data_IF_509021253756
#
_entry.id   IF_509021253756
#
_cell.length_a   1.000
_cell.length_b   1.000
_cell.length_c   1.000
_cell.angle_alpha   90.00
_cell.angle_beta   90.00
_cell.angle_gamma   90.00
#
_symmetry.space_group_name_H-M   'P 1'
#
loop_
_entity.id
_entity.type
_entity.pdbx_description
1 polymer ?
#
# COMPACT_ATOMS: atom_id res chain seq x y z
N UNK A 1 -20.37 -6.67 -46.36
CA UNK A 1 -20.87 -6.74 -45.44
C UNK A 1 -20.04 -6.84 -44.00
N UNK A 2 -18.93 -6.78 -43.68
CA UNK A 2 -18.40 -7.20 -42.51
C UNK A 2 -17.93 -6.20 -41.45
N UNK A 3 -18.71 -4.84 -41.65
CA UNK A 3 -18.74 -3.87 -40.91
C UNK A 3 -19.49 -3.56 -39.91
N UNK A 4 -20.40 -4.30 -39.58
CA UNK A 4 -21.44 -4.40 -39.06
C UNK A 4 -21.42 -5.16 -37.67
N UNK A 5 -20.74 -6.52 -37.96
CA UNK A 5 -19.95 -7.46 -37.21
C UNK A 5 -18.65 -6.85 -36.22
N UNK A 6 -17.97 -6.44 -36.60
CA UNK A 6 -16.66 -5.59 -36.39
C UNK A 6 -16.78 -4.71 -35.42
N UNK A 7 -17.65 -3.41 -35.64
CA UNK A 7 -18.39 -2.92 -34.75
C UNK A 7 -19.45 -3.52 -33.38
N UNK A 8 -19.98 -3.87 -33.39
CA UNK A 8 -20.42 -4.48 -32.47
C UNK A 8 -19.74 -5.41 -31.61
N UNK A 9 -18.38 -7.01 -31.84
CA UNK A 9 -17.61 -7.16 -31.44
C UNK A 9 -16.72 -5.91 -30.07
N UNK A 10 -16.56 -5.08 -30.66
CA UNK A 10 -15.22 -3.78 -29.92
C UNK A 10 -16.65 -3.35 -29.28
N UNK A 11 -17.71 -3.38 -29.31
CA UNK A 11 -18.82 -2.39 -28.20
C UNK A 11 -19.16 -3.63 -27.26
N UNK A 12 -19.25 -4.54 -27.17
CA UNK A 12 -19.17 -5.58 -26.09
C UNK A 12 -17.63 -5.98 -25.61
N UNK A 13 -16.69 -5.64 -26.36
CA UNK A 13 -15.41 -5.86 -26.03
C UNK A 13 -15.13 -4.40 -24.98
N UNK A 14 -15.17 -3.47 -25.71
CA UNK A 14 -15.84 -2.19 -24.20
C UNK A 14 -16.38 -1.86 -22.99
N UNK A 15 -17.56 -2.69 -23.24
CA UNK A 15 -18.36 -2.80 -22.00
C UNK A 15 -18.03 -3.89 -21.19
N UNK A 16 -17.21 -5.09 -21.70
CA UNK A 16 -16.36 -6.17 -20.78
C UNK A 16 -15.32 -5.58 -20.25
N UNK A 17 -14.63 -4.74 -20.45
CA UNK A 17 -13.40 -4.15 -20.20
C UNK A 17 -13.28 -2.98 -19.37
N UNK A 18 -14.60 -2.62 -19.33
CA UNK A 18 -14.65 -1.44 -18.43
C UNK A 18 -15.21 -2.28 -17.05
N UNK A 19 -16.01 -3.35 -17.23
CA UNK A 19 -16.67 -3.71 -16.31
C UNK A 19 -15.49 -4.86 -15.28
N UNK A 20 -14.97 -4.91 -16.35
CA UNK A 20 -13.42 -5.79 -15.62
C UNK A 20 -12.25 -4.98 -14.95
N UNK A 21 -12.15 -3.60 -15.13
CA UNK A 21 -11.51 -2.26 -14.67
C UNK A 21 -12.26 -2.28 -13.12
N UNK A 22 -13.30 -2.54 -13.35
CA UNK A 22 -13.82 -1.97 -12.11
C UNK A 22 -13.75 -3.20 -11.14
N UNK A 23 -13.50 -4.15 -11.61
CA UNK A 23 -13.86 -5.47 -10.94
C UNK A 23 -11.75 -5.21 -9.90
N UNK A 24 -11.14 -5.24 -11.13
CA UNK A 24 -9.76 -4.85 -10.77
C UNK A 24 -9.75 -4.09 -9.30
N UNK A 25 -10.39 -2.61 -9.65
CA UNK A 25 -10.14 -1.29 -8.86
C UNK A 25 -10.63 -1.94 -7.64
N UNK A 26 -12.06 -2.62 -7.62
CA UNK A 26 -12.49 -3.46 -6.33
C UNK A 26 -11.50 -4.06 -5.61
N UNK A 27 -11.07 -5.86 -6.22
CA UNK A 27 -9.91 -6.38 -5.34
C UNK A 27 -8.80 -5.60 -5.12
N UNK A 28 -8.28 -4.42 -5.72
CA UNK A 28 -7.10 -3.29 -5.28
C UNK A 28 -7.34 -2.90 -3.89
N UNK A 29 -8.82 -2.44 -3.57
CA UNK A 29 -9.19 -1.53 -2.38
C UNK A 29 -9.07 -2.96 -1.52
N UNK A 30 -9.71 -3.60 -1.74
CA UNK A 30 -9.67 -5.03 -0.72
C UNK A 30 -7.98 -5.23 -0.21
N UNK A 31 -7.15 -5.46 -1.47
CA UNK A 31 -5.66 -5.70 -0.96
C UNK A 31 -5.17 -4.92 -0.33
N UNK A 32 -5.47 -3.50 -0.51
CA UNK A 32 -4.97 -2.55 0.42
C UNK A 32 -5.37 -2.58 1.68
N UNK A 33 -6.77 -2.87 1.98
CA UNK A 33 -7.40 -3.09 3.27
C UNK A 33 -6.58 -4.16 4.19
N UNK A 34 -6.11 -4.87 3.14
CA UNK A 34 -5.48 -6.18 3.73
C UNK A 34 -3.88 -5.98 4.15
N UNK A 35 -3.42 -4.97 3.37
CA UNK A 35 -1.55 -4.29 3.41
C UNK A 35 -1.93 -3.83 4.96
N UNK A 36 -2.81 -3.04 5.04
CA UNK A 36 -2.80 -1.94 6.27
C UNK A 36 -3.51 -2.72 7.68
N UNK A 37 -4.28 -3.77 7.54
CA UNK A 37 -4.27 -4.87 8.38
C UNK A 37 -2.88 -6.05 8.86
N UNK A 38 -2.14 -5.83 8.12
CA UNK A 38 -1.28 -7.01 8.34
C UNK A 38 0.04 -5.81 8.54
N UNK A 39 -0.23 -4.67 8.40
CA UNK A 39 0.95 -3.31 9.08
C UNK A 39 0.66 -3.20 10.40
N UNK A 40 -0.93 -2.84 10.48
CA UNK A 40 -0.88 -3.18 12.30
C UNK A 40 -0.49 -4.39 12.86
N UNK A 41 -0.77 -5.71 12.28
CA UNK A 41 0.10 -6.42 13.10
C UNK A 41 1.05 -6.62 13.73
N UNK A 42 1.88 -6.32 12.30
CA UNK A 42 3.93 -5.65 12.19
C UNK A 42 3.93 -4.83 13.45
N UNK A 43 3.11 -3.75 13.40
CA UNK A 43 4.06 -3.03 14.64
C UNK A 43 2.95 -3.45 15.83
N UNK A 44 2.32 -4.16 16.28
CA UNK A 44 2.16 -4.89 17.54
C UNK A 44 3.24 -5.98 17.64
N UNK A 45 3.42 -6.88 16.76
CA UNK A 45 4.82 -7.84 16.87
C UNK A 45 6.00 -6.82 17.61
N UNK A 46 6.35 -5.87 17.08
CA UNK A 46 7.25 -4.83 17.15
C UNK A 46 7.35 -4.75 18.16
N UNK A 47 5.94 -4.25 18.92
CA UNK A 47 6.31 -3.71 20.25
C UNK A 47 6.57 -4.48 21.20
N UNK A 48 5.89 -6.03 21.28
CA UNK A 48 6.23 -6.79 22.24
C UNK A 48 7.78 -7.39 22.13
N UNK A 49 8.29 -7.10 20.65
CA UNK A 49 10.06 -7.51 21.17
C UNK A 49 10.67 -6.39 21.34
N UNK A 50 9.97 -5.19 21.39
CA UNK A 50 10.72 -3.85 21.70
C UNK A 50 10.68 -3.59 23.19
N UNK A 51 9.40 -4.08 23.96
CA UNK A 51 9.25 -4.37 25.49
C UNK A 51 9.97 -5.25 26.07
N UNK A 52 9.90 -6.26 25.47
CA UNK A 52 11.01 -7.32 26.26
C UNK A 52 12.44 -6.87 26.18
N UNK A 53 13.19 -6.07 25.14
CA UNK A 53 14.51 -5.80 24.94
C UNK A 53 14.41 -4.52 25.86
N UNK A 54 13.75 -3.99 26.05
CA UNK A 54 13.88 -2.76 27.12
C UNK A 54 13.57 -3.55 28.57
N UNK A 55 12.77 -4.66 28.41
CA UNK A 55 13.20 -5.12 29.87
C UNK A 55 14.47 -5.69 30.34
N UNK A 56 15.08 -6.52 29.32
CA UNK A 56 16.14 -6.95 29.61
C UNK A 56 17.16 -5.98 29.14
N UNK A 57 17.47 -4.92 29.21
CA UNK A 57 18.28 -4.09 29.03
C UNK A 57 18.22 -2.74 30.50
N UNK A 58 16.56 -2.99 30.93
CA UNK A 58 16.68 -2.33 31.88
C UNK A 58 17.44 -3.26 33.56
N UNK A 59 17.00 -4.30 33.12
CA UNK A 59 17.98 -5.42 34.84
C UNK A 59 19.20 -5.48 34.17
N UNK A 60 20.14 -5.52 32.95
CA UNK A 60 21.62 -5.26 32.46
C UNK A 60 22.49 -4.64 33.17
N UNK A 61 21.66 -3.08 33.16
CA UNK A 61 22.25 -1.31 33.45
C UNK A 61 22.75 -2.03 34.65
N UNK A 62 23.84 -1.62 35.14
CA UNK A 62 24.80 -1.55 36.67
C UNK A 62 25.10 -0.33 37.12
N UNK A 63 24.93 0.85 36.93
CA UNK A 63 25.14 2.09 36.62
C UNK A 63 24.54 3.16 36.51
N UNK A 64 24.09 4.47 37.50
CA UNK A 64 23.27 5.52 36.59
C UNK A 64 23.94 5.74 35.05
N UNK A 65 25.23 6.28 34.62
CA UNK A 65 25.80 6.25 33.45
C UNK A 65 25.09 5.61 32.57
N UNK A 66 24.72 4.19 32.01
CA UNK A 66 24.86 2.91 31.39
C UNK A 66 23.32 3.41 31.37
N UNK A 67 22.47 3.94 32.55
CA UNK A 67 20.95 4.14 32.25
C UNK A 67 20.96 5.30 31.57
N UNK A 68 21.73 6.38 32.08
CA UNK A 68 21.38 7.58 30.81
C UNK A 68 21.53 6.68 29.24
N UNK A 69 22.88 6.20 29.27
CA UNK A 69 22.87 5.55 28.03
C UNK A 69 21.88 4.73 27.36
N UNK A 70 21.38 4.24 27.84
CA UNK A 70 20.19 3.30 28.03
C UNK A 70 18.77 4.19 27.13
N UNK A 71 18.33 4.96 28.69
CA UNK A 71 17.21 5.85 27.83
C UNK A 71 17.23 6.53 26.65
N UNK A 72 18.88 7.33 26.41
CA UNK A 72 19.27 7.66 24.90
C UNK A 72 19.17 7.08 23.73
N UNK A 73 19.48 5.54 24.21
CA UNK A 73 19.42 4.57 22.76
C UNK A 73 17.46 4.28 22.88
N UNK A 74 16.67 3.71 23.86
CA UNK A 74 15.42 3.94 23.38
C UNK A 74 14.97 4.71 23.12
N UNK A 75 15.39 6.71 23.13
CA UNK A 75 14.70 7.71 22.85
C UNK A 75 14.82 7.27 21.31
N UNK A 76 16.04 7.10 20.79
CA UNK A 76 16.68 7.35 19.35
C UNK A 76 15.63 6.10 18.25
N UNK A 77 15.52 4.94 19.33
CA UNK A 77 15.01 3.76 18.98
C UNK A 77 13.87 4.30 18.44
N UNK A 78 13.11 4.65 19.73
CA UNK A 78 11.81 5.36 19.44
C UNK A 78 11.43 6.33 18.25
N UNK A 79 12.10 7.44 17.54
CA UNK A 79 12.45 7.89 16.55
C UNK A 79 12.47 7.28 15.34
N UNK A 80 13.46 6.97 15.34
CA UNK A 80 13.73 5.52 14.12
C UNK A 80 12.84 5.04 13.88
N UNK A 81 11.58 4.39 14.60
CA UNK A 81 10.88 3.25 14.57
C UNK A 81 9.36 4.29 14.30
N UNK A 82 9.43 5.48 14.78
CA UNK A 82 8.26 6.35 13.87
C UNK A 82 8.77 7.21 12.84
N UNK A 83 9.64 7.10 12.46
CA UNK A 83 10.22 7.53 10.74
C UNK A 83 9.68 6.83 10.09
N UNK A 84 9.98 5.21 10.40
CA UNK A 84 9.90 3.92 9.70
C UNK A 84 8.29 3.64 9.15
N UNK A 85 7.22 3.63 10.35
CA UNK A 85 6.27 3.55 10.76
C UNK A 85 5.47 4.70 9.31
N UNK A 86 5.57 5.93 9.78
CA UNK A 86 5.23 7.26 8.99
C UNK A 86 5.56 6.89 7.49
N UNK A 87 6.78 6.42 7.11
CA UNK A 87 7.46 6.09 5.45
C UNK A 87 6.23 4.89 5.23
N UNK A 88 6.37 3.99 5.93
CA UNK A 88 5.25 2.37 5.23
C UNK A 88 3.96 2.72 5.58
N UNK A 89 3.62 3.87 6.44
CA UNK A 89 2.24 4.30 5.57
C UNK A 89 2.10 5.24 4.90
N UNK A 90 2.86 5.83 4.64
CA UNK A 90 2.86 6.47 3.28
C UNK A 90 2.61 5.78 1.94
N UNK A 91 3.64 5.18 1.91
CA UNK A 91 3.65 4.18 0.90
C UNK A 91 2.54 3.07 0.83
N UNK A 92 2.21 2.67 1.86
CA UNK A 92 0.52 2.27 1.87
C UNK A 92 -0.04 2.65 1.44
N UNK A 93 -0.70 4.24 1.25
CA UNK A 93 -1.80 5.38 0.57
C UNK A 93 -1.60 5.52 -0.05
N UNK A 94 0.19 5.29 -0.59
CA UNK A 94 -0.12 5.80 -2.50
C UNK A 94 -0.03 4.51 -3.56
N UNK A 95 0.37 3.06 -2.56
CA UNK A 95 0.13 2.23 -3.47
C UNK A 95 -1.30 1.91 -3.78
N UNK A 96 -2.14 2.39 -2.13
CA UNK A 96 -3.48 1.90 -2.44
C UNK A 96 -4.24 3.01 -3.20
N UNK A 97 -3.99 4.07 -3.28
CA UNK A 97 -4.23 5.25 -4.48
C UNK A 97 -4.61 4.77 -5.79
N UNK A 98 -3.27 4.25 -5.81
CA UNK A 98 -2.14 3.94 -7.69
C UNK A 98 -3.10 2.58 -8.19
N UNK A 99 -3.33 1.52 -7.07
CA UNK A 99 -4.19 0.31 -7.55
C UNK A 99 -5.39 0.41 -7.62
N UNK A 100 -6.01 1.17 -6.72
CA UNK A 100 -7.39 1.88 -7.20
C UNK A 100 -7.94 2.65 -8.60
N UNK A 101 -7.13 3.48 -8.59
CA UNK A 101 -6.85 4.19 -10.16
C UNK A 101 -6.75 3.94 -11.48
N UNK A 102 -5.57 2.99 -11.35
CA UNK A 102 -4.65 2.45 -12.36
C UNK A 102 -5.74 1.54 -13.47
N UNK A 103 -6.29 0.95 -12.97
CA UNK A 103 -7.36 0.55 -14.22
C UNK A 103 -8.42 0.95 -14.50
N UNK A 104 -8.59 2.51 -13.88
CA UNK A 104 -9.13 3.34 -14.56
C UNK A 104 -8.59 4.03 -15.33
N UNK A 105 -7.32 4.34 -15.14
CA UNK A 105 -6.60 5.56 -15.95
C UNK A 105 -6.45 4.44 -17.40
N UNK A 106 -6.10 3.03 -17.31
CA UNK A 106 -6.00 2.37 -18.76
C UNK A 106 -7.17 2.57 -19.58
N UNK A 107 -8.09 2.56 -19.03
CA UNK A 107 -9.41 2.77 -19.69
C UNK A 107 -9.62 4.01 -20.52
N UNK A 108 -9.42 4.95 -19.74
CA UNK A 108 -8.85 6.50 -20.51
C UNK A 108 -7.88 6.82 -21.28
N UNK A 109 -6.97 5.78 -21.18
CA UNK A 109 -5.60 5.81 -22.34
C UNK A 109 -6.60 4.47 -23.65
N UNK A 110 -7.21 3.95 -23.20
CA UNK A 110 -7.90 3.09 -24.02
C UNK A 110 -8.78 3.67 -24.87
N UNK A 111 -9.21 4.43 -24.07
CA UNK A 111 -10.19 5.04 -25.51
C UNK A 111 -9.66 6.31 -26.23
N UNK A 112 -8.40 6.84 -25.61
CA UNK A 112 -7.85 8.23 -26.06
C UNK A 112 -6.70 7.73 -27.66
N UNK A 113 -6.67 5.92 -27.29
CA UNK A 113 -6.27 5.37 -28.56
C UNK A 113 -6.88 4.97 -29.40
N UNK A 114 -8.43 4.93 -29.05
CA UNK A 114 -9.44 5.11 -29.66
C UNK A 114 -10.08 5.80 -30.42
N UNK A 115 -10.26 7.04 -29.88
CA UNK A 115 -9.92 7.90 -30.94
C UNK A 115 -9.01 8.71 -31.71
N UNK A 116 -7.75 8.56 -31.86
CA UNK A 116 -6.81 8.45 -32.24
C UNK A 116 -6.50 8.02 -33.41
N UNK A 117 -6.78 6.90 -33.28
CA UNK A 117 -6.80 5.50 -34.70
C UNK A 117 -8.39 5.40 -35.51
N UNK A 118 -9.50 6.65 -35.07
CA UNK A 118 -10.92 6.87 -35.90
C UNK A 118 -10.55 8.21 -36.51
N UNK A 119 -9.71 9.04 -36.26
CA UNK A 119 -9.16 10.29 -36.71
C UNK A 119 -8.47 9.68 -38.27
#
# INVERSE_FOLDING_TARGET
MSFKFDGFDKLVAISKDNADAIAQSGAATVKAFEEIAKAQQAVVAKGVEKADAAVKAMFSVKSPAELADLQSKLARESIEAAVADSRKLAELATSAFTAAFEPLNARFAAFQALTKVAA
#
